data_IF_069785542994
#
_entry.id   IF_069785542994
#
_cell.length_a   1.000
_cell.length_b   1.000
_cell.length_c   1.000
_cell.angle_alpha   90.00
_cell.angle_beta   90.00
_cell.angle_gamma   90.00
#
_symmetry.space_group_name_H-M   'P 1'
#
loop_
_entity.id
_entity.type
_entity.pdbx_description
1 polymer ?
#
# COMPACT_ATOMS: atom_id res chain seq x y z
N UNK A 1 42.63 7.17 -28.67
CA UNK A 1 42.43 6.00 -27.40
C UNK A 1 41.85 6.84 -26.47
N UNK A 2 40.96 6.03 -26.08
CA UNK A 2 39.83 6.49 -24.91
C UNK A 2 40.52 7.04 -23.72
N UNK A 3 40.45 7.91 -22.97
CA UNK A 3 40.69 7.95 -21.15
C UNK A 3 39.64 8.26 -20.90
N UNK A 4 38.23 8.33 -20.82
CA UNK A 4 37.57 8.98 -19.74
C UNK A 4 36.63 8.33 -18.65
N UNK A 5 38.02 8.34 -17.37
CA UNK A 5 37.84 8.02 -16.50
C UNK A 5 37.03 9.48 -16.11
N UNK A 6 36.11 9.00 -15.42
CA UNK A 6 35.21 10.37 -14.91
C UNK A 6 33.81 9.82 -14.07
N UNK A 7 33.64 9.55 -13.20
CA UNK A 7 32.79 9.74 -12.11
C UNK A 7 31.79 9.14 -11.60
N UNK A 8 32.38 7.61 -11.22
CA UNK A 8 31.25 7.35 -10.17
C UNK A 8 31.58 8.17 -8.75
N UNK A 9 30.69 9.01 -9.07
CA UNK A 9 30.29 10.04 -7.84
C UNK A 9 29.08 9.59 -7.31
N UNK A 10 29.03 8.33 -6.30
CA UNK A 10 27.94 8.01 -5.57
C UNK A 10 27.50 8.56 -4.69
N UNK A 11 26.05 9.55 -4.63
CA UNK A 11 25.69 10.76 -4.21
C UNK A 11 24.92 9.86 -2.74
N UNK A 12 25.65 9.95 -1.61
CA UNK A 12 25.15 9.45 -0.88
C UNK A 12 23.90 9.98 -0.27
N UNK A 13 23.28 10.25 -0.98
CA UNK A 13 21.82 11.06 -0.57
C UNK A 13 21.09 10.97 -1.64
N UNK A 14 20.74 10.14 -2.67
CA UNK A 14 20.15 9.68 -3.43
C UNK A 14 19.37 9.05 -2.64
N UNK A 15 17.39 9.57 -3.26
CA UNK A 15 16.34 8.95 -2.70
C UNK A 15 16.05 7.53 -3.40
N UNK A 16 15.69 6.41 -3.09
CA UNK A 16 15.95 4.98 -3.47
C UNK A 16 14.69 4.89 -3.92
N UNK A 17 14.23 4.88 -5.23
CA UNK A 17 12.56 4.59 -5.94
C UNK A 17 12.33 3.27 -6.09
N UNK A 18 11.52 2.46 -5.99
CA UNK A 18 11.21 1.30 -6.50
C UNK A 18 9.98 1.45 -7.60
N UNK A 19 10.56 1.35 -8.93
CA UNK A 19 9.97 0.98 -10.39
C UNK A 19 9.47 -0.07 -10.18
N UNK A 20 7.99 -0.22 -9.61
CA UNK A 20 6.68 -1.56 -10.32
C UNK A 20 6.30 -1.50 -11.50
N UNK A 21 6.58 -2.17 -12.57
CA UNK A 21 6.03 -2.30 -14.13
C UNK A 21 6.61 -3.02 -14.78
N UNK A 22 5.67 -3.73 -15.76
CA UNK A 22 6.80 -4.32 -17.00
C UNK A 22 6.71 -3.97 -18.04
N UNK A 23 7.60 -4.55 -18.52
CA UNK A 23 8.28 -4.22 -19.62
C UNK A 23 7.69 -3.70 -21.02
N UNK A 24 7.79 -2.20 -21.26
CA UNK A 24 7.88 -1.41 -22.16
C UNK A 24 8.29 -0.34 -22.47
N UNK A 25 8.03 0.29 -23.79
CA UNK A 25 8.55 1.62 -24.08
C UNK A 25 8.27 2.81 -23.67
N UNK A 26 7.46 3.25 -22.66
CA UNK A 26 7.02 3.75 -21.29
C UNK A 26 8.13 4.34 -20.47
N UNK A 27 8.41 2.82 -19.98
CA UNK A 27 9.42 2.57 -18.53
C UNK A 27 11.10 3.35 -19.25
N UNK A 28 11.18 3.47 -20.33
CA UNK A 28 12.73 3.47 -20.38
C UNK A 28 12.65 4.71 -20.47
N UNK A 29 11.49 6.01 -20.79
CA UNK A 29 10.90 7.09 -20.87
C UNK A 29 11.14 7.57 -19.39
N UNK A 30 10.21 7.12 -18.41
CA UNK A 30 10.36 7.31 -17.08
C UNK A 30 11.69 6.72 -16.76
N UNK A 31 12.62 5.67 -16.78
CA UNK A 31 13.72 5.62 -16.15
C UNK A 31 14.33 6.76 -16.78
N UNK A 32 14.87 6.66 -17.90
CA UNK A 32 15.35 8.15 -18.26
C UNK A 32 15.40 9.73 -17.65
N UNK A 33 13.84 10.03 -17.25
CA UNK A 33 13.52 11.17 -16.75
C UNK A 33 13.88 10.81 -15.14
N UNK A 34 13.54 10.03 -14.82
CA UNK A 34 14.12 9.76 -13.12
C UNK A 34 15.91 9.98 -12.91
N UNK A 35 16.68 9.04 -14.10
CA UNK A 35 17.96 9.42 -13.98
C UNK A 35 18.68 10.88 -14.21
N UNK A 36 17.62 11.52 -15.31
CA UNK A 36 18.28 12.98 -15.51
C UNK A 36 18.09 13.90 -14.45
N UNK A 37 17.39 13.31 -13.13
CA UNK A 37 17.20 14.53 -12.26
C UNK A 37 18.52 14.01 -11.49
N UNK A 38 18.98 14.03 -11.22
CA UNK A 38 20.54 13.13 -10.73
C UNK A 38 19.92 13.06 -8.65
N UNK A 39 18.52 12.91 -8.69
CA UNK A 39 18.29 13.03 -6.80
C UNK A 39 17.71 11.65 -6.66
N UNK A 40 17.34 10.94 -7.47
CA UNK A 40 17.08 9.43 -7.27
C UNK A 40 17.89 8.66 -7.84
N UNK A 41 17.73 7.13 -7.14
CA UNK A 41 18.53 5.83 -7.58
C UNK A 41 17.32 5.46 -7.83
N UNK A 42 16.99 4.11 -8.94
CA UNK A 42 15.77 3.44 -9.35
C UNK A 42 16.12 2.25 -9.32
N UNK A 43 15.25 1.44 -8.73
CA UNK A 43 15.41 0.10 -9.07
C UNK A 43 14.23 -0.59 -9.49
N UNK A 44 14.21 -1.38 -10.76
CA UNK A 44 13.23 -2.09 -11.26
C UNK A 44 12.49 -3.08 -10.86
N UNK A 45 11.40 -3.78 -10.58
CA UNK A 45 10.81 -5.12 -10.73
C UNK A 45 9.37 -4.71 -11.62
N UNK A 46 9.54 -5.93 -12.41
CA UNK A 46 8.42 -6.72 -12.69
C UNK A 46 7.17 -7.32 -11.65
N UNK A 47 5.78 -7.30 -12.49
CA UNK A 47 4.87 -8.07 -11.48
C UNK A 47 5.77 -9.56 -11.13
N UNK A 48 5.82 -10.31 -11.72
CA UNK A 48 6.44 -11.67 -11.43
C UNK A 48 7.84 -12.07 -10.54
N UNK A 49 8.27 -10.66 -10.05
CA UNK A 49 9.68 -10.68 -9.70
C UNK A 49 8.83 -10.45 -8.03
N UNK A 50 7.88 -9.21 -8.04
CA UNK A 50 7.15 -8.89 -6.55
C UNK A 50 6.64 -9.89 -6.21
N UNK A 51 5.71 -11.22 -6.78
CA UNK A 51 5.07 -12.54 -6.79
C UNK A 51 5.44 -13.02 -5.84
N UNK A 52 7.09 -13.52 -6.72
CA UNK A 52 7.73 -14.90 -6.31
C UNK A 52 8.67 -14.80 -5.71
N UNK A 53 9.31 -13.39 -4.87
CA UNK A 53 10.08 -13.57 -3.97
C UNK A 53 9.27 -12.98 -3.00
N UNK A 54 10.47 -14.36 -1.86
CA UNK A 54 9.89 -13.80 -0.50
C UNK A 54 11.03 -12.44 0.04
N UNK A 55 12.03 -11.97 -0.20
CA UNK A 55 12.39 -10.44 -0.26
C UNK A 55 11.68 -9.43 0.51
N UNK A 56 12.53 -8.81 1.53
CA UNK A 56 11.55 -7.77 1.80
C UNK A 56 12.27 -6.54 1.18
N UNK A 57 11.50 -5.87 0.41
CA UNK A 57 12.02 -4.66 -0.33
C UNK A 57 11.88 -3.29 0.60
N UNK A 58 12.70 -2.68 0.65
CA UNK A 58 12.56 -1.50 1.26
C UNK A 58 12.95 -0.75 0.36
N UNK A 59 12.12 0.62 0.30
CA UNK A 59 12.52 1.80 -0.64
C UNK A 59 11.99 3.45 0.19
N UNK A 60 12.52 4.45 -0.14
CA UNK A 60 11.65 5.66 -0.10
C UNK A 60 10.53 5.81 -0.82
N UNK A 61 10.71 5.60 -1.75
CA UNK A 61 9.70 5.69 -2.56
C UNK A 61 8.77 4.47 -3.32
N UNK A 62 7.67 4.24 -3.71
CA UNK A 62 7.18 3.33 -4.96
C UNK A 62 6.64 3.93 -5.94
N UNK A 63 6.99 3.90 -7.12
CA UNK A 63 6.13 4.33 -8.28
C UNK A 63 5.75 2.93 -9.08
N UNK A 64 4.28 2.90 -8.99
CA UNK A 64 3.40 1.33 -9.23
C UNK A 64 2.70 2.26 -10.83
N UNK A 65 2.45 1.43 -12.09
CA UNK A 65 1.76 1.59 -12.72
C UNK A 65 0.45 1.42 -12.36
N UNK A 66 -0.69 2.37 -12.80
CA UNK A 66 -2.29 1.95 -12.61
C UNK A 66 -2.75 0.13 -13.00
N UNK A 67 -2.32 -0.18 -14.62
CA UNK A 67 -2.11 -1.32 -14.87
C UNK A 67 -1.65 -2.52 -13.94
N UNK A 68 -0.58 -2.17 -13.36
CA UNK A 68 -0.20 -3.34 -12.18
C UNK A 68 -0.81 -3.53 -10.86
N UNK A 69 -1.52 -2.26 -10.30
CA UNK A 69 -2.66 -2.56 -9.18
C UNK A 69 -4.14 -3.48 -9.72
N UNK A 70 -4.16 -2.59 -11.22
CA UNK A 70 -5.31 -4.07 -11.35
C UNK A 70 -4.92 -5.44 -11.60
N UNK A 71 -3.94 -5.25 -12.50
CA UNK A 71 -3.55 -7.33 -12.42
C UNK A 71 -3.36 -7.31 -11.01
N UNK A 72 -2.53 -7.02 -9.80
CA UNK A 72 -2.54 -7.38 -8.24
C UNK A 72 -4.03 -7.63 -7.79
N UNK A 73 -4.61 -6.54 -8.08
CA UNK A 73 -6.19 -6.42 -7.41
C UNK A 73 -6.68 -7.86 -8.05
N UNK A 74 -6.84 -8.29 -9.46
CA UNK A 74 -7.64 -9.28 -9.96
C UNK A 74 -6.95 -10.76 -9.49
N UNK A 75 -5.73 -10.71 -9.22
CA UNK A 75 -4.85 -11.69 -8.68
C UNK A 75 -4.61 -12.18 -7.37
N UNK A 76 -5.07 -11.07 -6.57
CA UNK A 76 -5.14 -11.25 -5.00
C UNK A 76 -3.52 -11.01 -4.66
N UNK A 77 -2.77 -10.61 -5.38
CA UNK A 77 -0.84 -10.26 -4.81
C UNK A 77 -1.19 -9.13 -3.44
N UNK A 78 -0.65 -9.61 -2.67
CA UNK A 78 -0.45 -9.25 -1.65
C UNK A 78 1.38 -8.35 -1.73
N UNK A 79 0.96 -6.56 -1.59
CA UNK A 79 2.51 -6.23 -1.62
C UNK A 79 3.04 -5.52 -0.72
N UNK A 80 2.93 -6.73 0.35
CA UNK A 80 3.28 -6.45 1.60
C UNK A 80 4.70 -7.07 2.13
N UNK A 81 5.45 -7.34 1.05
CA UNK A 81 6.81 -7.10 1.01
C UNK A 81 7.44 -5.99 0.53
N UNK A 82 6.85 -4.97 -0.31
CA UNK A 82 7.18 -3.93 -0.14
C UNK A 82 6.91 -2.75 1.04
N UNK A 83 8.07 -2.62 1.91
CA UNK A 83 8.21 -1.77 2.84
C UNK A 83 8.44 -0.19 2.13
N UNK A 84 7.20 0.72 2.10
CA UNK A 84 7.53 2.23 1.75
C UNK A 84 6.15 3.06 2.03
N UNK A 85 6.46 4.46 3.04
CA UNK A 85 5.63 4.82 2.92
C UNK A 85 4.86 6.19 2.29
N UNK A 86 5.51 6.39 1.01
CA UNK A 86 5.13 7.00 0.11
C UNK A 86 4.96 6.07 -1.41
N UNK A 87 3.92 5.65 -1.97
CA UNK A 87 3.44 5.14 -3.39
C UNK A 87 2.81 6.59 -3.68
N UNK A 88 3.22 6.27 -5.39
CA UNK A 88 3.04 6.95 -6.51
C UNK A 88 1.93 5.95 -7.19
N UNK A 89 0.96 6.19 -7.96
CA UNK A 89 0.20 5.74 -9.04
C UNK A 89 0.48 6.33 -10.18
N UNK A 90 1.02 6.20 -11.19
CA UNK A 90 1.23 6.36 -12.54
C UNK A 90 0.10 6.00 -13.54
N UNK A 91 -0.01 6.44 -14.62
CA UNK A 91 -0.71 6.39 -16.04
C UNK A 91 -2.53 5.73 -15.51
N UNK A 92 -2.54 6.74 -14.84
CA UNK A 92 -3.93 6.51 -14.28
C UNK A 92 -5.18 7.21 -15.39
N UNK A 93 -5.97 6.61 -16.07
CA UNK A 93 -7.13 7.00 -17.06
C UNK A 93 -7.81 8.11 -16.04
N UNK A 94 -8.12 9.10 -16.79
CA UNK A 94 -8.96 9.99 -16.17
C UNK A 94 -10.18 9.56 -15.59
N UNK A 95 -10.98 9.17 -16.84
CA UNK A 95 -12.09 8.44 -16.38
C UNK A 95 -12.50 7.34 -15.54
N UNK A 96 -11.09 6.79 -15.27
CA UNK A 96 -11.50 6.09 -13.56
C UNK A 96 -11.02 6.58 -12.38
N UNK A 97 -9.72 7.41 -12.56
CA UNK A 97 -9.29 8.43 -11.53
C UNK A 97 -10.40 8.73 -10.64
N UNK A 98 -11.49 9.26 -11.67
CA UNK A 98 -13.01 9.73 -10.35
C UNK A 98 -13.50 9.06 -9.83
N UNK A 99 -14.16 7.47 -10.46
CA UNK A 99 -14.50 6.32 -9.99
C UNK A 99 -13.56 5.07 -9.04
N UNK A 100 -12.78 5.01 -9.85
CA UNK A 100 -12.09 3.76 -9.49
C UNK A 100 -11.23 4.08 -7.57
N UNK A 101 -10.81 5.01 -7.75
CA UNK A 101 -9.84 4.93 -5.94
C UNK A 101 -11.19 4.74 -4.99
N UNK A 102 -12.16 4.69 -5.05
CA UNK A 102 -12.99 4.28 -4.11
C UNK A 102 -13.60 2.62 -4.34
N UNK A 103 -13.22 1.86 -5.19
CA UNK A 103 -13.34 0.56 -5.60
C UNK A 103 -11.46 -0.20 -5.23
N UNK A 104 -10.39 1.00 -4.83
CA UNK A 104 -9.58 0.16 -4.92
C UNK A 104 -9.84 0.22 -3.35
N UNK A 105 -9.22 -1.10 -2.90
CA UNK A 105 -9.44 -1.34 -1.13
C UNK A 105 -8.48 -1.03 -0.54
N UNK A 106 -9.26 0.26 0.21
CA UNK A 106 -8.31 1.10 0.96
C UNK A 106 -6.92 0.93 1.93
N UNK A 107 -6.86 0.08 1.68
CA UNK A 107 -5.46 -0.73 2.68
C UNK A 107 -4.52 -0.78 2.17
N UNK A 108 -4.10 -0.70 0.81
CA UNK A 108 -2.96 -0.48 -0.13
C UNK A 108 -2.65 1.11 0.01
N UNK A 109 -3.92 2.14 0.11
CA UNK A 109 -3.71 3.28 0.27
C UNK A 109 -3.55 4.11 1.26
N UNK A 110 -3.42 3.68 2.81
CA UNK A 110 -2.70 4.36 3.23
C UNK A 110 -1.30 5.43 3.24
N UNK A 111 -0.69 4.77 2.28
CA UNK A 111 0.74 4.95 2.22
C UNK A 111 0.63 5.81 0.22
N UNK A 112 -0.59 6.15 0.00
CA UNK A 112 -0.32 6.60 -1.37
C UNK A 112 -0.18 7.87 -1.35
N UNK A 113 0.51 8.48 -2.16
CA UNK A 113 1.06 10.43 -1.69
C UNK A 113 1.48 10.68 -3.03
N UNK A 114 0.91 9.97 -4.32
CA UNK A 114 0.75 10.22 -5.85
C UNK A 114 0.02 9.99 -6.43
N UNK A 115 -0.40 10.44 -7.31
CA UNK A 115 -1.41 10.40 -8.56
C UNK A 115 -1.24 10.81 -9.86
N UNK A 116 -0.61 10.09 -11.04
CA UNK A 116 -0.49 10.59 -12.35
C UNK A 116 -1.44 10.23 -13.00
N UNK A 117 -2.26 11.24 -13.96
CA UNK A 117 -2.72 10.78 -14.82
C UNK A 117 -2.08 10.43 -16.14
N UNK A 118 -2.40 9.59 -17.49
CA UNK A 118 -2.15 8.93 -18.16
C UNK A 118 -1.47 10.40 -19.26
N UNK A 119 -2.42 11.17 -19.55
CA UNK A 119 -2.77 12.37 -20.42
C UNK A 119 -1.46 13.63 -19.45
N UNK A 120 -1.07 13.44 -18.57
CA UNK A 120 -0.15 14.43 -17.73
C UNK A 120 0.82 14.61 -18.23
N UNK A 121 0.95 16.43 -18.34
CA UNK A 121 2.51 16.79 -19.22
C UNK A 121 3.57 15.93 -18.79
N UNK A 122 4.84 15.68 -19.03
CA UNK A 122 5.94 15.19 -18.43
C UNK A 122 6.59 15.63 -17.14
N UNK A 123 6.81 17.03 -17.33
CA UNK A 123 6.73 17.88 -16.22
C UNK A 123 6.25 17.67 -14.88
N UNK A 124 4.73 17.04 -15.15
CA UNK A 124 4.36 16.86 -13.88
C UNK A 124 4.63 15.30 -13.34
N UNK A 125 5.25 14.55 -14.00
CA UNK A 125 6.05 13.30 -13.16
C UNK A 125 7.31 13.93 -12.44
N UNK A 126 8.02 14.43 -12.94
CA UNK A 126 9.97 14.33 -12.33
C UNK A 126 8.90 16.03 -11.20
N UNK A 127 7.68 16.69 -11.08
CA UNK A 127 7.47 17.59 -9.92
C UNK A 127 6.56 16.70 -8.72
N UNK A 128 5.99 15.43 -9.72
CA UNK A 128 5.33 14.55 -8.49
C UNK A 128 6.22 13.92 -7.65
N UNK A 129 7.07 13.35 -7.92
CA UNK A 129 8.33 12.72 -7.46
C UNK A 129 9.08 13.64 -6.40
N UNK A 130 9.71 14.84 -6.90
CA UNK A 130 10.20 15.73 -6.10
C UNK A 130 9.38 16.14 -4.79
N UNK A 131 7.65 16.53 -5.24
CA UNK A 131 6.95 16.70 -4.00
C UNK A 131 6.50 15.52 -3.26
N UNK A 132 6.34 14.61 -3.56
CA UNK A 132 6.16 13.67 -2.77
C UNK A 132 7.40 12.66 -1.93
N UNK A 133 8.81 13.03 -2.81
CA UNK A 133 10.12 12.72 -1.75
C UNK A 133 9.94 13.82 -0.51
N UNK A 134 9.54 15.33 -0.63
CA UNK A 134 9.17 16.23 0.07
C UNK A 134 8.24 15.99 1.20
N UNK A 135 7.95 14.54 1.13
CA UNK A 135 6.43 14.78 2.26
C UNK A 135 5.55 15.09 1.96
N UNK A 136 4.69 15.82 0.87
CA UNK A 136 4.24 16.40 0.50
C UNK A 136 3.26 15.46 -0.75
N UNK A 137 1.93 16.08 -0.65
CA UNK A 137 0.77 15.18 -1.41
C UNK A 137 0.30 15.89 -2.61
N UNK A 138 0.75 14.55 -3.88
CA UNK A 138 0.23 15.36 -5.37
C UNK A 138 -1.00 14.26 -5.52
N UNK A 139 -1.78 14.65 -5.20
CA UNK A 139 -3.66 13.81 -5.42
C UNK A 139 -4.62 14.63 -6.05
N UNK A 140 -5.16 14.63 -6.63
CA UNK A 140 -6.14 15.21 -6.95
C UNK A 140 -7.65 15.71 -5.94
N UNK A 141 -7.59 16.55 -6.20
CA UNK A 141 -8.63 17.07 -4.93
C UNK A 141 -10.30 16.23 -4.97
N UNK A 142 -10.16 15.61 -5.53
CA UNK A 142 -11.71 14.68 -5.63
C UNK A 142 -11.17 13.48 -5.27
N UNK A 143 -10.20 12.89 -5.16
CA UNK A 143 -9.33 11.68 -4.27
C UNK A 143 -9.14 11.79 -3.03
N UNK A 144 -8.56 13.06 -3.21
CA UNK A 144 -8.36 13.69 -1.70
C UNK A 144 -9.59 13.63 -0.77
N UNK A 145 -10.68 14.31 -1.04
CA UNK A 145 -12.28 14.27 -0.96
C UNK A 145 -12.82 13.12 -0.30
N UNK A 146 -12.51 11.95 -1.34
CA UNK A 146 -12.80 10.75 -1.43
C UNK A 146 -12.12 9.63 -0.16
N UNK A 147 -10.94 10.21 -0.33
CA UNK A 147 -9.75 9.50 1.05
C UNK A 147 -10.55 9.82 1.97
N UNK A 148 -10.43 11.24 2.08
CA UNK A 148 -11.08 11.96 3.65
C UNK A 148 -12.69 11.40 4.49
N UNK A 149 -13.44 11.09 3.35
CA UNK A 149 -14.86 10.42 3.72
C UNK A 149 -14.49 9.09 4.01
N UNK A 150 -13.81 8.83 3.88
CA UNK A 150 -13.01 6.81 3.77
C UNK A 150 -12.75 6.88 5.02
N UNK A 151 -11.80 8.16 5.56
CA UNK A 151 -11.01 7.87 6.61
C UNK A 151 -11.64 8.76 7.68
N UNK A 152 -12.42 9.32 8.02
CA UNK A 152 -13.39 9.84 8.57
C UNK A 152 -14.04 9.56 9.61
N UNK A 153 -15.06 7.97 9.33
CA UNK A 153 -15.21 6.60 10.13
C UNK A 153 -13.87 6.48 11.05
N UNK A 154 -12.63 6.73 10.68
CA UNK A 154 -11.45 5.84 11.55
C UNK A 154 -11.08 7.19 12.37
N UNK A 155 -11.05 8.43 12.29
CA UNK A 155 -10.00 9.35 12.41
C UNK A 155 -11.17 10.01 13.64
N UNK A 156 -12.48 9.97 13.37
CA UNK A 156 -13.77 10.40 14.32
C UNK A 156 -13.96 9.80 15.21
N UNK A 157 -13.92 8.58 15.20
CA UNK A 157 -13.59 6.98 16.07
C UNK A 157 -12.64 6.96 16.90
N UNK A 158 -12.13 7.46 17.60
CA UNK A 158 -10.66 7.16 18.82
C UNK A 158 -11.57 6.35 19.58
N UNK A 159 -12.73 5.64 19.28
CA UNK A 159 -12.95 4.20 20.11
C UNK A 159 -12.74 3.45 18.46
N UNK A 160 -11.75 2.56 18.53
CA UNK A 160 -11.81 1.22 17.32
C UNK A 160 -12.49 0.31 17.77
N UNK A 161 -13.97 0.18 18.51
CA UNK A 161 -14.59 -0.69 18.76
C UNK A 161 -16.04 -0.54 18.27
N UNK A 162 -16.58 -1.07 17.35
CA UNK A 162 -18.02 -1.87 16.52
C UNK A 162 -18.16 -1.05 15.37
N UNK A 163 -17.65 0.06 14.70
CA UNK A 163 -18.20 1.03 13.77
C UNK A 163 -17.93 0.76 12.32
N UNK A 164 -16.26 0.27 12.19
CA UNK A 164 -15.89 0.09 10.74
C UNK A 164 -15.64 -1.47 10.26
N UNK A 165 -15.64 -2.67 11.38
CA UNK A 165 -15.63 -3.66 10.69
C UNK A 165 -17.32 -4.61 10.64
N UNK A 166 -17.59 -4.86 9.51
CA UNK A 166 -19.04 -5.42 9.23
C UNK A 166 -18.81 -6.60 10.85
N UNK A 167 -18.51 -6.63 11.62
CA UNK A 167 -17.87 -8.51 12.37
C UNK A 167 -18.98 -7.72 13.92
N UNK A 168 -19.78 -8.89 13.98
CA UNK A 168 -20.40 -8.52 15.13
C UNK A 168 -19.41 -8.77 16.41
N UNK A 169 -19.94 -8.08 17.65
CA UNK A 169 -19.81 -7.86 19.05
C UNK A 169 -18.62 -9.19 19.33
N UNK A 170 -19.26 -10.45 18.71
CA UNK A 170 -18.59 -12.05 19.04
C UNK A 170 -17.44 -11.69 18.26
N UNK A 171 -17.96 -11.65 16.69
CA UNK A 171 -16.29 -11.83 15.44
C UNK A 171 -15.11 -10.53 16.15
N UNK A 172 -15.51 -9.66 16.99
CA UNK A 172 -14.63 -8.77 17.22
C UNK A 172 -13.71 -9.25 18.35
N UNK A 173 -14.67 -10.08 19.33
CA UNK A 173 -13.91 -10.70 20.31
C UNK A 173 -12.85 -11.74 20.24
N UNK A 174 -13.42 -12.38 18.95
CA UNK A 174 -12.45 -13.52 18.30
C UNK A 174 -11.28 -13.16 17.71
N UNK A 175 -11.79 -11.97 16.68
CA UNK A 175 -10.64 -11.15 16.34
C UNK A 175 -9.44 -10.34 17.14
N UNK A 176 -9.62 -10.12 18.23
CA UNK A 176 -9.10 -9.25 19.25
C UNK A 176 -7.64 -10.14 19.58
N UNK A 177 -8.31 -11.62 19.57
CA UNK A 177 -7.63 -12.53 20.12
C UNK A 177 -6.74 -13.26 18.85
N UNK A 178 -7.18 -13.60 17.67
CA UNK A 178 -6.33 -13.58 16.86
C UNK A 178 -5.09 -12.83 16.39
N UNK A 179 -5.11 -11.78 16.58
CA UNK A 179 -4.14 -10.85 16.10
C UNK A 179 -3.17 -10.77 17.26
N UNK A 180 -3.44 -11.28 18.32
CA UNK A 180 -2.25 -11.46 19.27
C UNK A 180 -1.38 -12.64 19.09
N UNK A 181 -2.20 -13.64 18.30
CA UNK A 181 -1.49 -14.46 18.16
C UNK A 181 -1.95 -16.16 18.42
N UNK A 182 -3.00 -15.82 19.32
CA UNK A 182 -4.15 -16.98 20.29
C UNK A 182 -4.46 -18.19 19.10
N UNK A 183 -4.29 -19.08 19.35
CA UNK A 183 -4.45 -20.38 18.43
C UNK A 183 -6.15 -20.77 18.34
N UNK A 184 -7.12 -21.50 18.03
CA UNK A 184 -8.21 -21.60 17.72
C UNK A 184 -8.86 -22.33 19.50
N UNK A 185 -7.61 -22.96 19.78
CA UNK A 185 -7.90 -23.82 20.87
C UNK A 185 -8.16 -22.62 22.32
N UNK A 186 -6.91 -21.95 22.49
CA UNK A 186 -7.27 -20.60 23.27
C UNK A 186 -7.95 -19.64 23.22
N UNK A 187 -8.27 -19.31 21.79
CA UNK A 187 -9.94 -18.72 22.17
C UNK A 187 -10.79 -19.22 21.99
N UNK A 188 -10.76 -20.64 21.97
CA UNK A 188 -12.37 -21.31 22.40
C UNK A 188 -12.89 -21.18 24.80
N UNK A 189 -11.17 -21.42 24.85
CA UNK A 189 -10.81 -21.45 26.31
C UNK A 189 -11.17 -19.96 26.86
N UNK A 190 -10.67 -18.66 26.08
CA UNK A 190 -10.93 -17.66 26.29
C UNK A 190 -12.20 -17.04 26.59
N UNK A 191 -13.00 -17.88 25.55
CA UNK A 191 -14.34 -17.20 25.07
C UNK A 191 -15.29 -18.07 25.72
N UNK A 192 -14.77 -19.60 26.23
CA UNK A 192 -16.27 -20.79 26.93
C UNK A 192 -17.07 -21.31 25.47
N UNK A 193 -16.50 -21.37 24.50
CA UNK A 193 -17.11 -21.82 23.25
C UNK A 193 -16.47 -22.81 22.68
N UNK A 194 -17.02 -23.80 21.68
CA UNK A 194 -16.51 -25.17 20.94
C UNK A 194 -15.52 -24.43 20.15
N UNK A 195 -14.34 -24.74 19.89
CA UNK A 195 -13.16 -24.81 18.56
C UNK A 195 -13.82 -24.57 17.33
N UNK A 196 -15.06 -25.19 16.97
CA UNK A 196 -15.44 -25.62 16.04
C UNK A 196 -16.33 -24.17 15.83
N UNK A 197 -16.84 -23.55 17.20
CA UNK A 197 -18.05 -22.50 17.19
C UNK A 197 -17.07 -21.21 16.53
N UNK A 198 -15.51 -21.26 17.11
CA UNK A 198 -14.16 -20.41 16.68
C UNK A 198 -14.03 -20.82 15.60
N UNK A 199 -14.11 -21.68 14.71
CA UNK A 199 -13.78 -21.94 13.08
C UNK A 199 -14.95 -21.37 12.36
N UNK A 200 -16.01 -21.51 12.67
CA UNK A 200 -17.33 -20.68 11.93
C UNK A 200 -16.97 -19.46 11.88
N UNK A 201 -16.86 -18.84 12.92
CA UNK A 201 -16.83 -17.33 13.61
C UNK A 201 -15.27 -16.77 12.26
N UNK A 202 -14.37 -17.07 11.95
CA UNK A 202 -13.28 -16.97 11.76
C UNK A 202 -13.45 -17.04 9.95
N UNK A 203 -14.08 -18.22 9.92
CA UNK A 203 -14.14 -18.08 8.38
C UNK A 203 -15.27 -16.97 8.14
N UNK A 204 -16.38 -16.40 8.63
CA UNK A 204 -17.28 -14.79 8.66
C UNK A 204 -16.37 -13.96 8.82
N UNK A 205 -15.54 -13.95 10.03
CA UNK A 205 -14.84 -12.44 9.65
C UNK A 205 -13.68 -12.55 8.33
N UNK A 206 -13.11 -13.66 8.00
CA UNK A 206 -12.31 -13.75 6.92
C UNK A 206 -13.00 -13.35 5.57
N UNK A 207 -14.51 -13.64 5.39
CA UNK A 207 -15.05 -13.09 4.52
C UNK A 207 -15.47 -11.80 4.67
N UNK A 208 -16.31 -11.63 5.27
CA UNK A 208 -16.27 -9.65 6.04
C UNK A 208 -15.10 -9.47 5.78
N UNK A 209 -13.92 -9.27 6.00
CA UNK A 209 -12.86 -8.58 5.71
C UNK A 209 -11.80 -9.01 4.37
N UNK A 210 -12.35 -9.56 3.50
CA UNK A 210 -12.28 -9.97 2.04
C UNK A 210 -10.72 -10.42 2.19
N UNK A 211 -10.52 -11.49 3.20
CA UNK A 211 -9.15 -12.26 3.13
C UNK A 211 -9.67 -13.77 2.89
N UNK A 212 -8.45 -14.38 2.84
CA UNK A 212 -8.31 -15.54 2.33
C UNK A 212 -7.88 -16.62 3.61
N UNK A 213 -7.29 -16.56 4.07
CA UNK A 213 -6.63 -17.28 5.62
C UNK A 213 -6.16 -16.19 7.05
N UNK A 214 -5.75 -16.98 8.23
CA UNK A 214 -5.55 -16.71 9.11
C UNK A 214 -4.15 -15.74 8.99
N UNK A 215 -3.13 -15.68 8.14
CA UNK A 215 -2.29 -14.58 8.23
C UNK A 215 -2.42 -13.36 7.47
N UNK A 216 -3.03 -13.97 6.29
CA UNK A 216 -4.02 -13.01 5.64
C UNK A 216 -4.34 -11.56 6.52
N UNK A 217 -4.99 -12.21 7.49
CA UNK A 217 -6.08 -11.60 8.78
C UNK A 217 -5.46 -10.76 9.45
N UNK A 218 -4.61 -11.26 10.17
CA UNK A 218 -3.53 -11.14 10.74
C UNK A 218 -2.97 -9.99 10.73
N UNK A 219 -2.03 -10.26 9.27
CA UNK A 219 -1.16 -9.08 8.47
C UNK A 219 -2.60 -7.59 8.42
N UNK A 220 -3.44 -7.76 7.88
CA UNK A 220 -4.26 -6.45 7.62
C UNK A 220 -4.90 -5.86 9.14
N UNK A 221 -4.60 -6.81 9.89
CA UNK A 221 -4.86 -6.04 11.22
C UNK A 221 -3.48 -5.26 11.72
N UNK A 222 -2.38 -5.97 11.96
CA UNK A 222 -1.63 -5.15 12.63
C UNK A 222 -1.28 -4.11 11.45
N UNK A 223 -1.50 -3.84 10.31
CA UNK A 223 -1.02 -2.18 9.57
C UNK A 223 -2.41 -1.29 10.08
N UNK A 224 -3.42 -1.65 10.51
CA UNK A 224 -4.27 -0.54 11.07
C UNK A 224 -3.75 0.12 12.44
N UNK A 225 -3.30 -1.43 13.36
CA UNK A 225 -3.00 -1.10 14.85
C UNK A 225 -1.30 -0.08 14.45
N UNK A 226 -0.62 -0.47 13.60
CA UNK A 226 0.47 0.29 13.99
C UNK A 226 0.18 1.52 13.35
N UNK A 227 -0.57 1.91 12.15
CA UNK A 227 -0.72 3.37 11.80
C UNK A 227 -1.86 4.09 12.83
N UNK A 228 -2.08 3.07 13.72
CA UNK A 228 -2.92 4.36 14.80
C UNK A 228 -1.88 4.63 16.27
N UNK A 229 -0.62 3.93 15.89
CA UNK A 229 0.43 3.76 17.31
C UNK A 229 1.22 4.88 16.78
N UNK A 230 1.37 5.28 15.66
CA UNK A 230 2.18 5.91 14.60
C UNK A 230 1.91 7.30 15.04
N UNK A 231 0.50 7.83 15.00
CA UNK A 231 0.25 8.68 15.45
C UNK A 231 -0.05 9.11 16.54
N UNK A 232 -0.19 8.50 17.64
CA UNK A 232 -0.34 9.02 18.82
C UNK A 232 1.26 9.38 19.47
N UNK A 233 2.21 9.16 18.98
CA UNK A 233 3.83 9.31 19.17
C UNK A 233 3.81 11.06 18.99
N UNK A 234 3.38 11.68 18.12
CA UNK A 234 3.73 12.93 17.28
C UNK A 234 2.53 13.67 18.24
N UNK A 235 2.40 14.02 19.14
CA UNK A 235 1.28 14.28 19.69
C UNK A 235 1.92 14.68 21.03
#
# INVERSE_FOLDING_TARGET
>A
MINIDSKKNSNRNSKHILLVSDNGISNQFIQQEIEKTGYFSLEKKCSKEITKSEEIISSDLVLISYQNIVEFSGNNVSLTNILSNKWIIYDVPKEIGEKALAEMQLMHFLNLKGLIYQDAPIEHFTRCLKTVSDEDLWLPRKVMTQMLFEIRPYALNLQVTQASTNLTKREIQIFKRLIKGASNLEISEDLFIAESTVKTHLYNIYKKMNVNNRKQAIKKARFIYDYSSYNSSKH
#
